data_IF_310533349634
#
_entry.id   IF_310533349634
#
_cell.length_a   1.000
_cell.length_b   1.000
_cell.length_c   1.000
_cell.angle_alpha   90.00
_cell.angle_beta   90.00
_cell.angle_gamma   90.00
#
_symmetry.space_group_name_H-M   'P 1'
#
loop_
_entity.id
_entity.type
_entity.pdbx_description
1 polymer ?
#
# COMPACT_ATOMS: atom_id res chain seq x y z
N UNK A 1 18.38 10.25 -1.56
CA UNK A 1 16.77 9.96 -1.56
C UNK A 1 16.63 8.23 -2.44
N UNK A 2 15.73 7.77 -1.91
CA UNK A 2 15.60 6.39 -3.03
C UNK A 2 14.44 6.34 -3.33
N UNK A 3 13.55 5.43 -4.13
CA UNK A 3 12.79 5.40 -5.07
C UNK A 3 11.97 3.76 -5.36
N UNK A 4 11.06 3.47 -5.03
CA UNK A 4 10.35 2.03 -5.32
C UNK A 4 8.88 2.45 -6.40
N UNK A 5 8.51 1.07 -7.43
CA UNK A 5 7.81 1.68 -7.73
C UNK A 5 7.19 -0.01 -7.80
N UNK A 6 5.78 -0.30 -8.22
CA UNK A 6 5.47 -1.37 -7.99
C UNK A 6 4.01 -1.67 -9.06
N UNK A 7 3.78 -2.19 -9.54
CA UNK A 7 2.49 -2.07 -10.39
C UNK A 7 1.40 -3.67 -10.48
N UNK A 8 0.44 -4.10 -9.88
CA UNK A 8 -0.68 -5.01 -9.56
C UNK A 8 -1.78 -5.08 -10.61
N UNK A 9 -1.80 -6.05 -11.04
CA UNK A 9 -3.26 -6.67 -11.90
C UNK A 9 -4.38 -6.60 -10.77
N UNK A 10 -5.27 -5.83 -11.01
CA UNK A 10 -6.57 -5.95 -10.26
C UNK A 10 -7.05 -7.14 -9.95
N UNK A 11 -7.42 -7.89 -10.77
CA UNK A 11 -8.04 -8.77 -10.94
C UNK A 11 -7.33 -10.17 -10.65
N UNK A 12 -6.23 -10.02 -10.23
CA UNK A 12 -5.33 -10.87 -9.49
C UNK A 12 -5.32 -10.97 -7.75
N UNK A 13 -5.88 -9.89 -7.41
CA UNK A 13 -5.95 -9.54 -5.62
C UNK A 13 -6.41 -10.53 -5.10
N UNK A 14 -6.34 -11.06 -3.89
CA UNK A 14 -7.24 -12.32 -3.50
C UNK A 14 -7.99 -11.46 -1.77
N UNK A 15 -9.08 -11.77 -1.85
CA UNK A 15 -9.85 -11.13 -0.79
C UNK A 15 -10.24 -11.83 0.46
N UNK A 16 -9.44 -13.37 0.54
CA UNK A 16 -9.02 -14.07 1.38
C UNK A 16 -8.76 -13.54 2.58
N UNK A 17 -9.06 -13.85 3.71
CA UNK A 17 -9.14 -13.51 4.88
C UNK A 17 -7.26 -13.63 5.70
N UNK A 18 -6.73 -14.35 5.11
CA UNK A 18 -5.21 -14.95 5.35
C UNK A 18 -4.59 -13.50 4.72
N UNK A 19 -5.02 -13.52 3.16
CA UNK A 19 -4.00 -12.26 2.52
C UNK A 19 -4.26 -11.38 3.16
N UNK A 20 -5.83 -10.78 3.30
CA UNK A 20 -6.31 -9.72 3.83
C UNK A 20 -5.50 -9.01 5.22
N UNK A 21 -5.21 -10.38 5.99
CA UNK A 21 -4.51 -9.61 7.50
C UNK A 21 -3.12 -9.64 7.00
N UNK A 22 -2.40 -10.00 6.11
CA UNK A 22 -0.96 -10.09 5.50
C UNK A 22 -0.99 -9.06 5.00
N UNK A 23 -1.69 -8.35 4.23
CA UNK A 23 -1.56 -6.85 3.76
C UNK A 23 -1.46 -5.67 4.33
N UNK A 24 -2.84 -5.52 5.01
CA UNK A 24 -3.42 -4.49 5.51
C UNK A 24 -3.21 -4.66 6.80
N UNK A 25 -3.53 -3.14 7.44
CA UNK A 25 -3.18 -3.12 8.80
C UNK A 25 -4.48 -3.18 9.20
N UNK A 26 -4.72 -3.42 10.45
CA UNK A 26 -5.87 -2.95 11.42
C UNK A 26 -7.16 -1.96 11.04
N UNK A 27 -6.14 -0.85 11.03
CA UNK A 27 -6.79 0.42 10.16
C UNK A 27 -7.65 0.30 8.99
N UNK A 28 -7.18 -0.10 7.83
CA UNK A 28 -7.24 -0.84 6.54
C UNK A 28 -8.42 -1.56 6.38
N UNK A 29 -8.00 -2.46 7.72
CA UNK A 29 -9.44 -3.45 7.16
C UNK A 29 -10.78 -3.03 7.67
N UNK A 30 -10.61 -1.91 9.12
CA UNK A 30 -11.79 -1.60 8.96
C UNK A 30 -12.26 -0.76 7.70
N UNK A 31 -11.57 0.07 7.30
CA UNK A 31 -11.72 1.03 6.02
C UNK A 31 -12.27 -0.10 4.37
N UNK A 32 -12.07 -0.79 4.98
CA UNK A 32 -11.89 -2.18 3.43
C UNK A 32 -13.66 -2.39 3.73
N UNK A 33 -14.35 -2.69 4.59
CA UNK A 33 -15.37 -3.16 4.74
C UNK A 33 -16.58 -1.73 4.46
N UNK A 34 -16.03 -0.48 4.44
CA UNK A 34 -16.74 0.60 3.92
C UNK A 34 -16.18 0.56 2.53
N UNK A 35 -15.70 -0.25 1.82
CA UNK A 35 -15.13 0.23 0.46
C UNK A 35 -16.09 -0.39 -0.47
N UNK A 36 -15.89 0.41 -1.38
CA UNK A 36 -17.33 0.17 -2.71
C UNK A 36 -16.83 -0.84 -3.69
N UNK A 37 -15.67 -0.44 -3.81
CA UNK A 37 -14.59 -1.53 -4.80
C UNK A 37 -13.18 -2.20 -4.00
N UNK A 38 -13.62 -3.33 -3.28
CA UNK A 38 -12.55 -3.93 -2.68
C UNK A 38 -11.12 -4.51 -3.40
N UNK A 39 -11.59 -5.07 -4.68
CA UNK A 39 -10.13 -5.39 -4.56
C UNK A 39 -9.58 -4.20 -5.74
N UNK A 40 -9.63 -2.77 -5.73
CA UNK A 40 -9.08 -1.72 -6.57
C UNK A 40 -8.85 -0.97 -4.95
N UNK A 41 -9.50 -1.11 -3.69
CA UNK A 41 -8.95 -0.73 -2.43
C UNK A 41 -7.66 -1.24 -1.90
N UNK A 42 -7.42 -2.73 -2.21
CA UNK A 42 -6.20 -3.92 -1.75
C UNK A 42 -5.58 -3.44 -2.36
N UNK A 43 -5.37 -3.36 -3.96
CA UNK A 43 -4.48 -3.65 -4.91
C UNK A 43 -3.53 -2.20 -4.99
N UNK A 44 -4.12 -1.12 -4.57
CA UNK A 44 -3.86 -0.05 -4.55
C UNK A 44 -2.85 0.13 -3.24
N UNK A 45 -3.10 -0.27 -2.10
CA UNK A 45 -2.18 -0.65 -0.69
C UNK A 45 -1.56 -1.41 -0.92
N UNK A 46 -1.63 -2.45 -1.83
CA UNK A 46 -0.62 -3.42 -1.79
C UNK A 46 0.50 -3.06 -2.84
N UNK A 47 0.04 -2.41 -3.73
CA UNK A 47 1.43 -1.82 -4.59
C UNK A 47 2.05 -0.91 -3.73
N UNK A 48 1.50 0.35 -3.26
CA UNK A 48 2.13 1.15 -2.40
C UNK A 48 3.24 0.72 -1.05
N UNK A 49 2.67 -0.36 -0.68
CA UNK A 49 3.50 -0.77 0.52
C UNK A 49 4.37 -1.83 -0.29
N UNK A 50 4.15 -2.39 -1.51
CA UNK A 50 5.63 -3.31 -2.51
C UNK A 50 6.85 -2.17 -3.06
N UNK A 51 6.21 -1.26 -3.37
CA UNK A 51 6.82 -0.05 -3.41
C UNK A 51 7.98 0.73 -2.34
N UNK A 52 7.33 0.84 -1.10
CA UNK A 52 7.70 1.46 -0.03
C UNK A 52 9.16 0.24 0.03
N UNK A 53 8.59 -1.14 0.43
CA UNK A 53 9.88 -2.30 0.81
C UNK A 53 10.87 -1.93 -0.16
N UNK A 54 10.24 -2.20 -1.55
CA UNK A 54 11.51 -1.84 -2.62
C UNK A 54 12.33 -0.50 -2.48
N UNK A 55 11.84 0.64 -1.82
CA UNK A 55 12.90 2.34 -1.55
C UNK A 55 13.46 1.78 -0.21
N UNK A 56 12.71 0.85 0.66
CA UNK A 56 13.60 0.52 1.89
C UNK A 56 15.03 -0.48 1.11
N UNK A 57 14.79 -1.45 0.67
CA UNK A 57 16.16 -2.02 -0.12
C UNK A 57 16.05 -3.19 0.97
N UNK A 58 15.18 -3.65 1.74
CA UNK A 58 15.33 -4.65 3.01
C UNK A 58 14.74 -6.14 2.26
N UNK A 59 14.00 -6.21 1.06
CA UNK A 59 14.01 -7.37 0.58
C UNK A 59 13.01 -7.78 1.81
N UNK A 60 13.28 -9.20 1.92
CA UNK A 60 12.34 -10.10 2.83
C UNK A 60 12.63 -10.02 4.18
N UNK A 61 13.61 -9.24 4.30
CA UNK A 61 13.66 -8.78 6.21
C UNK A 61 13.36 -7.69 6.39
N UNK A 62 12.42 -7.05 5.60
CA UNK A 62 11.81 -5.17 5.92
C UNK A 62 10.76 -5.86 6.74
N UNK A 63 9.87 -4.76 6.86
CA UNK A 63 8.56 -5.31 7.33
C UNK A 63 7.45 -5.79 6.69
N UNK A 64 7.03 -6.35 7.83
CA UNK A 64 5.35 -7.08 7.11
C UNK A 64 4.66 -5.89 6.72
N UNK A 65 3.62 -6.04 5.50
CA UNK A 65 3.02 -5.32 4.64
C UNK A 65 2.18 -4.56 6.06
N UNK A 66 1.06 -5.67 7.03
CA UNK A 66 0.12 -4.91 7.79
C UNK A 66 1.17 -4.10 9.06
N UNK A 67 2.02 -3.73 9.01
CA UNK A 67 2.33 -3.25 9.87
C UNK A 67 2.74 -1.72 9.31
N UNK A 68 2.38 -1.65 7.88
CA UNK A 68 2.55 -0.22 7.42
C UNK A 68 0.89 -0.04 7.39
N UNK A 69 0.81 1.22 7.17
CA UNK A 69 -0.64 2.07 7.19
C UNK A 69 -0.30 3.14 6.06
N UNK A 70 -1.02 2.75 5.16
CA UNK A 70 -1.61 3.75 3.80
C UNK A 70 -2.51 4.74 4.23
N UNK A 71 -2.69 5.88 4.79
CA UNK A 71 -3.28 6.95 5.13
C UNK A 71 -3.84 8.42 4.27
N UNK A 72 -4.70 8.89 4.08
CA UNK A 72 -4.88 10.20 3.10
C UNK A 72 -5.04 11.35 4.15
N UNK A 73 -4.35 12.12 3.71
CA UNK A 73 -4.04 13.42 4.61
C UNK A 73 -5.38 14.22 3.93
N UNK A 74 -5.56 15.56 4.39
CA UNK A 74 -6.73 16.03 4.53
C UNK A 74 -6.54 17.00 3.25
N UNK A 75 -5.98 16.68 2.28
CA UNK A 75 -5.95 17.25 0.65
C UNK A 75 -6.20 15.40 0.26
N UNK A 76 -6.54 14.88 0.53
CA UNK A 76 -6.41 13.18 -0.32
C UNK A 76 -5.42 12.70 -0.48
N UNK A 77 -4.08 13.09 -0.21
CA UNK A 77 -3.08 12.53 -0.68
C UNK A 77 -2.51 11.36 0.39
N UNK A 78 -2.41 10.51 -0.51
CA UNK A 78 -1.88 9.43 0.52
C UNK A 78 -0.44 9.57 1.45
N UNK A 79 -0.28 9.03 1.79
CA UNK A 79 0.86 8.80 2.67
C UNK A 79 1.19 7.54 3.38
N UNK A 80 2.46 6.61 3.35
CA UNK A 80 2.84 5.72 4.20
C UNK A 80 3.00 5.72 5.21
N UNK A 81 2.62 5.29 6.40
CA UNK A 81 2.82 5.76 7.60
C UNK A 81 3.80 4.29 8.51
N UNK A 82 4.97 3.98 9.06
CA UNK A 82 5.50 3.07 9.83
C UNK A 82 6.56 3.20 11.13
N UNK A 83 6.36 3.37 11.70
CA UNK A 83 7.16 3.32 13.40
C UNK A 83 6.77 4.92 13.30
N UNK A 84 5.55 5.68 13.40
CA UNK A 84 5.56 6.96 13.18
C UNK A 84 5.97 8.45 12.81
N UNK A 85 6.34 7.53 11.32
CA UNK A 85 7.01 8.16 10.20
C UNK A 85 6.25 8.29 9.29
N UNK A 86 6.04 9.52 8.30
CA UNK A 86 5.25 9.22 7.36
C UNK A 86 5.95 9.32 6.10
N UNK A 87 6.01 8.88 4.84
CA UNK A 87 6.43 8.87 3.73
C UNK A 87 5.99 8.99 2.80
N UNK A 88 6.11 9.50 1.57
CA UNK A 88 5.13 10.59 0.31
C UNK A 88 5.15 8.53 -0.01
N UNK A 89 3.89 8.29 -0.59
CA UNK A 89 3.71 7.79 -2.04
C UNK A 89 2.64 8.14 -2.87
N UNK A 90 2.63 7.60 -4.10
CA UNK A 90 1.60 7.97 -5.29
C UNK A 90 0.99 6.75 -5.56
N UNK A 91 -0.55 6.67 -5.76
CA UNK A 91 -1.03 5.34 -6.43
C UNK A 91 -1.89 5.98 -7.52
N UNK A 92 -1.85 5.40 -8.05
CA UNK A 92 -2.54 5.56 -9.57
C UNK A 92 -3.86 3.66 -9.97
N UNK A 93 -5.05 4.15 -10.42
CA UNK A 93 -5.37 3.01 -11.12
C UNK A 93 -6.02 3.58 -12.86
N UNK A 94 -5.81 2.43 -13.37
CA UNK A 94 -5.82 2.50 -15.06
C UNK A 94 -5.77 1.00 -15.59
N UNK A 95 -7.61 0.76 -16.54
CA UNK A 95 -7.15 -0.40 -16.93
C UNK A 95 -7.10 -1.71 -16.50
N UNK A 96 -7.44 -1.66 -15.15
CA UNK A 96 -7.53 -2.96 -14.18
C UNK A 96 -6.11 -3.25 -13.76
N UNK A 97 -5.38 -2.18 -13.14
CA UNK A 97 -3.97 -1.96 -13.43
C UNK A 97 -3.98 -0.75 -11.94
N UNK A 98 -3.24 -1.34 -10.81
CA UNK A 98 -2.61 -0.62 -9.73
C UNK A 98 -1.42 -0.01 -9.44
N UNK A 99 -0.84 0.71 -9.99
CA UNK A 99 0.39 1.39 -9.31
C UNK A 99 0.73 2.19 -8.94
N UNK A 100 2.04 1.99 -7.90
CA UNK A 100 2.74 3.07 -6.83
C UNK A 100 3.94 3.51 -7.23
N UNK A 101 4.36 4.33 -6.43
CA UNK A 101 5.88 5.08 -6.32
C UNK A 101 5.79 5.65 -4.61
N UNK A 102 6.67 5.20 -4.23
CA UNK A 102 7.18 5.31 -2.86
C UNK A 102 8.41 6.25 -2.48
N UNK A 103 8.39 6.96 -2.32
CA UNK A 103 9.75 8.04 -1.65
C UNK A 103 10.26 8.49 -0.10
N UNK A 104 11.46 7.70 -0.08
CA UNK A 104 12.32 7.99 1.13
C UNK A 104 13.38 8.90 1.39
N UNK A 105 13.52 9.79 1.76
CA UNK A 105 14.19 11.14 1.48
C UNK A 105 15.16 10.26 3.37
N UNK A 106 16.07 10.70 2.88
CA UNK A 106 17.35 9.91 4.00
C UNK A 106 18.17 11.29 4.43
#
# INVERSE_FOLDING_TARGET
MRIGTDIVEIRRISLSESFLKGVLSPNELLLLAKSVDKPSFVAGRFAAKEAFLKAMGTGLSGPRMSALDVVYGEKGSPELVYEGRRYAVSIAHDGGYATAVALIEE
#
